data_IF_875823360030
#
_entry.id   IF_875823360030
#
_cell.length_a   1.000
_cell.length_b   1.000
_cell.length_c   1.000
_cell.angle_alpha   90.00
_cell.angle_beta   90.00
_cell.angle_gamma   90.00
#
_symmetry.space_group_name_H-M   'P 1'
#
loop_
_entity.id
_entity.type
_entity.pdbx_description
1 polymer ?
#
# COMPACT_ATOMS: atom_id res chain seq x y z
N UNK A 1 -3.49 2.50 -22.69
CA UNK A 1 -2.70 1.00 -23.85
C UNK A 1 -1.36 2.11 -24.35
N UNK A 2 -0.04 0.91 -24.42
CA UNK A 2 0.46 1.25 -25.61
C UNK A 2 0.59 -0.31 -26.08
N UNK A 3 -0.39 0.62 -27.10
CA UNK A 3 -0.21 -1.26 -28.56
C UNK A 3 1.20 -1.23 -29.39
N UNK A 4 1.96 0.03 -29.39
CA UNK A 4 3.46 -0.06 -29.98
C UNK A 4 4.11 -1.25 -29.51
N UNK A 5 3.96 -0.55 -28.08
CA UNK A 5 4.92 -1.06 -27.21
C UNK A 5 4.98 -2.99 -27.12
N UNK A 6 3.68 -3.63 -26.88
CA UNK A 6 3.17 -5.00 -26.93
C UNK A 6 3.53 -5.07 -28.25
N UNK A 7 3.13 -4.65 -29.23
CA UNK A 7 3.85 -5.46 -30.83
C UNK A 7 5.48 -4.89 -30.87
N UNK A 8 6.16 -4.40 -30.05
CA UNK A 8 7.70 -4.61 -30.10
C UNK A 8 8.21 -5.41 -29.35
N UNK A 9 7.25 -6.01 -28.17
CA UNK A 9 7.49 -7.21 -27.11
C UNK A 9 7.00 -8.49 -27.91
N UNK A 10 6.41 -8.74 -28.75
CA UNK A 10 6.29 -9.59 -29.74
C UNK A 10 6.78 -9.89 -30.95
N UNK A 11 7.41 -9.25 -31.15
CA UNK A 11 8.79 -8.65 -32.81
C UNK A 11 9.74 -9.30 -31.54
N UNK A 12 10.23 -9.16 -30.90
CA UNK A 12 11.35 -9.29 -29.81
C UNK A 12 11.49 -10.98 -29.24
N UNK A 13 10.27 -11.29 -28.87
CA UNK A 13 10.11 -12.83 -28.37
C UNK A 13 10.24 -13.71 -29.59
N UNK A 14 10.13 -13.34 -30.86
CA UNK A 14 10.47 -14.01 -31.89
C UNK A 14 11.81 -13.92 -32.49
N UNK A 15 12.48 -12.67 -32.83
CA UNK A 15 13.87 -12.59 -33.03
C UNK A 15 14.69 -12.27 -32.00
N UNK A 16 14.22 -12.29 -30.93
CA UNK A 16 15.83 -12.52 -30.07
C UNK A 16 16.28 -13.94 -29.48
N UNK A 17 17.53 -14.23 -29.51
CA UNK A 17 17.50 -15.83 -29.49
C UNK A 17 17.57 -16.12 -28.01
N UNK A 18 17.00 -17.27 -28.22
CA UNK A 18 17.02 -18.00 -26.50
C UNK A 18 17.41 -17.88 -25.03
N UNK A 19 19.09 -17.71 -25.71
CA UNK A 19 20.11 -17.55 -24.94
C UNK A 19 20.18 -15.92 -24.27
N UNK A 20 19.69 -14.99 -25.18
CA UNK A 20 19.63 -13.51 -24.72
C UNK A 20 18.65 -13.47 -23.65
N UNK A 21 17.47 -14.02 -24.61
CA UNK A 21 16.59 -14.19 -23.39
C UNK A 21 16.75 -14.86 -21.67
N UNK A 22 17.35 -15.61 -21.57
CA UNK A 22 17.87 -16.52 -20.55
C UNK A 22 18.91 -15.18 -19.86
N UNK A 23 19.65 -15.15 -20.37
CA UNK A 23 20.65 -14.55 -19.85
C UNK A 23 20.27 -12.84 -18.93
N UNK A 24 18.92 -12.19 -19.89
CA UNK A 24 17.90 -11.40 -19.58
C UNK A 24 17.21 -11.25 -18.17
N UNK A 25 16.24 -12.32 -18.31
CA UNK A 25 15.63 -13.22 -16.70
C UNK A 25 16.33 -13.89 -16.32
N UNK A 26 17.67 -14.27 -16.14
CA UNK A 26 18.55 -14.26 -15.09
C UNK A 26 19.09 -12.87 -14.19
N UNK A 27 19.48 -11.98 -14.78
CA UNK A 27 19.51 -10.70 -14.61
C UNK A 27 18.32 -10.07 -13.90
N UNK A 28 17.11 -10.47 -14.54
CA UNK A 28 16.52 -9.01 -13.70
C UNK A 28 16.24 -10.08 -12.60
N UNK A 29 16.11 -11.79 -12.16
CA UNK A 29 15.96 -12.50 -11.26
C UNK A 29 17.00 -11.95 -10.08
N UNK A 30 18.39 -12.17 -10.80
CA UNK A 30 19.50 -11.69 -9.84
C UNK A 30 19.21 -10.22 -8.90
N UNK A 31 19.22 -9.79 -9.83
CA UNK A 31 18.59 -7.88 -9.94
C UNK A 31 17.41 -7.41 -8.57
N UNK A 32 16.73 -8.41 -8.51
CA UNK A 32 15.39 -8.17 -8.13
C UNK A 32 15.07 -9.22 -6.72
N UNK A 33 16.20 -9.83 -6.28
CA UNK A 33 16.86 -10.71 -4.82
C UNK A 33 18.14 -9.85 -4.23
N UNK A 34 18.80 -9.13 -5.02
CA UNK A 34 20.29 -8.52 -4.67
C UNK A 34 20.40 -8.06 -3.53
N UNK A 35 19.52 -7.20 -3.44
CA UNK A 35 19.21 -6.77 -1.92
C UNK A 35 18.14 -7.37 -0.67
N UNK A 36 18.51 -8.92 -1.06
CA UNK A 36 18.19 -9.35 -0.11
C UNK A 36 18.76 -10.60 -0.18
N UNK A 37 20.00 -10.77 -0.58
CA UNK A 37 21.37 -11.85 -0.19
C UNK A 37 22.14 -11.64 0.74
N UNK A 38 23.14 -11.78 0.55
CA UNK A 38 24.34 -11.76 0.84
C UNK A 38 24.81 -10.25 1.33
N UNK A 39 25.47 -10.34 2.31
CA UNK A 39 26.80 -8.58 2.27
C UNK A 39 26.52 -8.22 1.26
N UNK A 40 27.41 -9.08 0.25
CA UNK A 40 27.81 -8.19 -0.98
C UNK A 40 27.25 -7.95 -1.90
N UNK A 41 26.12 -8.58 -2.24
CA UNK A 41 24.85 -8.74 -2.86
C UNK A 41 24.08 -7.03 -2.52
N UNK A 42 23.78 -7.55 -1.34
CA UNK A 42 23.27 -5.99 -0.91
C UNK A 42 23.96 -4.85 -0.70
N UNK A 43 25.52 -4.62 -0.86
CA UNK A 43 26.27 -3.74 -0.66
C UNK A 43 26.28 -3.41 -2.17
N UNK A 44 26.65 -3.95 -3.42
CA UNK A 44 26.47 -3.48 -4.63
C UNK A 44 25.01 -3.42 -4.82
N UNK A 45 23.87 -3.81 -4.64
CA UNK A 45 21.95 -3.39 -4.95
C UNK A 45 22.44 -1.56 -4.56
N UNK A 46 22.97 -1.44 -2.98
CA UNK A 46 22.77 -0.39 -2.48
C UNK A 46 23.68 0.89 -3.29
N UNK A 47 24.77 0.19 -3.22
CA UNK A 47 25.69 1.72 -3.97
C UNK A 47 25.20 1.83 -5.66
N UNK A 48 24.83 1.06 -6.26
CA UNK A 48 24.20 1.40 -7.48
C UNK A 48 22.90 2.21 -7.13
N UNK A 49 21.67 1.53 -6.70
CA UNK A 49 20.34 2.06 -6.45
C UNK A 49 20.27 3.38 -5.66
N UNK A 50 20.90 3.31 -4.27
CA UNK A 50 20.52 4.14 -3.89
C UNK A 50 21.82 5.51 -3.50
N UNK A 51 23.43 4.43 -3.67
CA UNK A 51 24.38 5.62 -4.20
C UNK A 51 24.11 6.21 -5.68
N UNK A 52 24.55 5.80 -6.11
CA UNK A 52 24.56 6.64 -7.57
C UNK A 52 23.20 7.21 -8.37
N UNK A 53 22.39 6.58 -8.10
CA UNK A 53 21.04 6.74 -8.55
C UNK A 53 20.16 8.09 -7.68
N UNK A 54 20.12 7.61 -6.16
CA UNK A 54 19.65 8.28 -5.46
C UNK A 54 20.58 9.70 -4.81
N UNK A 55 21.83 9.54 -5.01
CA UNK A 55 22.71 10.10 -3.84
C UNK A 55 22.74 9.82 -2.34
N UNK A 56 22.02 8.77 -2.22
CA UNK A 56 22.16 8.63 -0.83
C UNK A 56 23.79 7.74 -0.69
N UNK A 57 24.28 7.94 1.24
CA UNK A 57 25.73 7.73 1.17
C UNK A 57 25.33 7.16 2.22
N UNK A 58 24.58 6.51 3.37
CA UNK A 58 24.95 5.26 4.17
C UNK A 58 23.66 4.65 4.23
N UNK A 59 23.82 3.04 4.11
CA UNK A 59 22.75 2.93 4.48
C UNK A 59 22.21 2.21 5.49
N UNK A 60 20.53 2.11 5.54
CA UNK A 60 20.20 2.14 7.05
C UNK A 60 20.36 1.07 7.44
N UNK A 61 20.10 1.19 9.17
CA UNK A 61 20.25 0.11 9.73
C UNK A 61 19.49 -1.09 9.88
N UNK A 62 19.86 -2.24 9.92
CA UNK A 62 19.50 -3.55 9.44
C UNK A 62 17.85 -3.94 10.09
N UNK A 63 17.45 -3.16 11.09
CA UNK A 63 16.48 -3.25 12.02
C UNK A 63 14.98 -2.35 11.02
N UNK A 64 16.13 -1.52 10.38
CA UNK A 64 15.04 -0.14 9.70
C UNK A 64 14.38 -1.12 8.24
N UNK A 65 15.79 -1.63 7.66
CA UNK A 65 15.01 -2.39 6.40
C UNK A 65 14.40 -3.32 6.57
N UNK A 66 14.66 -3.70 7.45
CA UNK A 66 13.34 -4.96 7.81
C UNK A 66 12.06 -4.71 7.96
N UNK A 67 12.07 -3.85 8.64
CA UNK A 67 10.77 -2.80 8.88
C UNK A 67 10.46 -2.60 7.30
N UNK A 68 10.57 -1.93 6.91
CA UNK A 68 10.22 -1.18 5.54
C UNK A 68 10.53 -2.83 4.35
N UNK A 69 11.41 -3.81 4.70
CA UNK A 69 10.56 -5.16 3.84
C UNK A 69 9.19 -5.59 3.80
N UNK A 70 8.76 -5.65 5.83
CA UNK A 70 7.31 -6.15 6.07
C UNK A 70 6.64 -5.34 5.38
N UNK A 71 6.37 -4.03 5.70
CA UNK A 71 5.98 -3.29 5.61
C UNK A 71 5.56 -3.08 3.66
N UNK A 72 6.71 -3.56 2.94
CA UNK A 72 6.31 -3.85 1.57
C UNK A 72 6.04 -4.89 1.35
N UNK A 73 5.76 -5.99 2.05
CA UNK A 73 5.39 -7.12 1.77
C UNK A 73 3.41 -7.65 2.15
N UNK A 74 3.61 -8.85 1.61
CA UNK A 74 2.13 -9.11 2.17
C UNK A 74 1.75 -9.28 3.62
N UNK A 75 2.80 -9.45 4.45
CA UNK A 75 2.59 -9.16 5.65
C UNK A 75 2.36 -7.86 6.70
N UNK A 76 2.42 -7.13 5.73
CA UNK A 76 2.51 -5.18 6.33
C UNK A 76 1.11 -5.18 7.03
N UNK A 77 0.12 -6.08 7.20
CA UNK A 77 -1.32 -5.69 8.15
C UNK A 77 -0.84 -6.26 9.30
N UNK A 78 0.14 -7.64 9.38
CA UNK A 78 0.38 -8.12 10.70
C UNK A 78 1.15 -7.13 11.14
N UNK A 79 2.17 -6.23 10.93
CA UNK A 79 3.10 -5.19 11.66
C UNK A 79 1.77 -4.11 12.09
N UNK A 80 1.26 -3.88 11.31
CA UNK A 80 -0.21 -3.24 11.17
C UNK A 80 -0.59 -3.20 12.73
N UNK A 81 -1.25 -4.51 12.62
CA UNK A 81 -1.82 -4.73 13.69
C UNK A 81 -1.03 -4.81 15.24
N UNK A 82 0.26 -5.30 15.08
CA UNK A 82 1.00 -4.93 16.03
C UNK A 82 1.32 -3.48 16.40
N UNK A 83 1.22 -2.86 15.56
CA UNK A 83 1.34 -1.31 15.93
C UNK A 83 0.05 -0.78 16.32
N UNK A 84 -1.10 -1.08 16.22
CA UNK A 84 -2.22 -0.67 16.39
C UNK A 84 -2.64 -0.92 18.23
N UNK A 85 -1.98 -2.40 17.94
CA UNK A 85 -2.86 -2.91 19.70
C UNK A 85 -1.33 -1.85 20.82
N UNK A 86 -0.19 -1.33 19.90
CA UNK A 86 0.57 -0.76 21.02
C UNK A 86 0.22 0.77 21.42
N UNK A 87 -0.40 1.21 20.13
CA UNK A 87 0.13 3.03 19.95
C UNK A 87 -1.71 3.36 19.29
N UNK A 88 -2.75 2.75 19.36
CA UNK A 88 -3.77 3.27 18.88
C UNK A 88 -4.85 2.80 19.64
N UNK A 89 -5.63 3.29 20.62
CA UNK A 89 -6.98 2.90 20.95
C UNK A 89 -8.22 3.08 20.12
N UNK A 90 -9.21 2.52 20.66
CA UNK A 90 -10.97 2.38 20.26
C UNK A 90 -11.10 3.66 20.49
N UNK A 91 -10.75 4.70 21.50
CA UNK A 91 -11.38 5.95 21.91
C UNK A 91 -10.56 7.09 20.85
N UNK A 92 -9.09 6.94 20.76
CA UNK A 92 -8.52 7.65 19.45
C UNK A 92 -9.65 7.47 18.53
N UNK A 93 -9.69 6.30 17.78
CA UNK A 93 -10.55 5.25 16.85
C UNK A 93 -11.91 6.41 16.42
N UNK A 94 -12.91 6.22 17.92
CA UNK A 94 -14.10 6.91 18.12
C UNK A 94 -13.84 8.74 17.83
N UNK A 95 -12.63 9.25 18.81
CA UNK A 95 -12.72 10.16 18.61
C UNK A 95 -12.23 10.92 17.02
N UNK A 96 -11.56 10.44 16.11
CA UNK A 96 -11.34 10.60 14.90
C UNK A 96 -12.47 10.17 13.63
N UNK A 97 -13.59 9.41 14.07
CA UNK A 97 -14.49 9.20 13.58
C UNK A 97 -15.97 10.51 13.81
N UNK A 98 -15.58 11.47 15.32
CA UNK A 98 -16.59 12.34 15.68
C UNK A 98 -16.30 13.67 14.79
N UNK A 99 -14.85 13.41 14.94
CA UNK A 99 -13.91 14.76 13.61
C UNK A 99 -14.35 14.65 12.36
N UNK A 100 -14.21 13.61 11.78
CA UNK A 100 -14.71 13.08 10.34
C UNK A 100 -16.10 13.30 10.09
N UNK A 101 -17.21 13.04 10.65
CA UNK A 101 -18.45 13.59 10.99
C UNK A 101 -18.83 14.84 11.08
N UNK A 102 -17.91 15.83 11.98
CA UNK A 102 -18.09 17.26 11.72
C UNK A 102 -17.75 17.65 10.89
N UNK A 103 -16.73 17.31 10.00
CA UNK A 103 -15.94 17.67 8.93
C UNK A 103 -17.06 17.57 7.88
N UNK A 104 -17.49 16.38 7.47
CA UNK A 104 -18.50 16.24 6.72
C UNK A 104 -19.81 16.82 6.70
N UNK A 105 -20.43 16.77 7.69
CA UNK A 105 -21.59 18.17 8.11
C UNK A 105 -21.21 19.66 7.79
N UNK A 106 -19.91 20.18 7.96
CA UNK A 106 -19.52 21.70 7.89
C UNK A 106 -19.20 21.56 5.85
N UNK A 107 -18.49 20.18 5.89
CA UNK A 107 -18.52 20.57 4.03
C UNK A 107 -20.01 20.21 3.41
N UNK A 108 -20.94 19.60 3.74
CA UNK A 108 -22.62 19.55 3.44
C UNK A 108 -23.00 21.12 4.03
N UNK A 109 -22.93 21.77 4.50
CA UNK A 109 -23.28 23.22 5.11
C UNK A 109 -22.80 24.32 3.70
N UNK A 110 -21.60 24.12 3.91
CA UNK A 110 -20.59 24.48 2.88
C UNK A 110 -20.58 24.85 0.84
N UNK A 111 -21.43 23.54 0.81
CA UNK A 111 -22.12 23.36 -0.69
C UNK A 111 -23.17 23.40 -0.93
N UNK A 112 -24.26 23.63 0.18
CA UNK A 112 -25.09 24.48 0.08
C UNK A 112 -25.35 26.22 0.03
N UNK A 113 -24.51 26.48 0.55
CA UNK A 113 -24.28 27.72 0.07
C UNK A 113 -23.29 28.11 -0.46
N UNK A 114 -23.02 27.82 -1.36
CA UNK A 114 -22.32 28.30 -3.12
C UNK A 114 -23.14 28.87 -3.66
N UNK A 115 -22.54 29.88 -3.91
CA UNK A 115 -23.62 30.67 -4.99
C UNK A 115 -23.64 30.49 -6.64
N UNK A 116 -22.21 29.69 -6.47
CA UNK A 116 -21.92 29.99 -8.13
C UNK A 116 -22.48 28.43 -8.65
N UNK A 117 -22.81 27.94 -7.34
CA UNK A 117 -23.10 25.80 -7.88
C UNK A 117 -24.76 25.89 -8.55
N UNK A 118 -25.24 25.28 -9.54
CA UNK A 118 -27.11 25.41 -9.79
C UNK A 118 -27.22 24.65 -8.54
N UNK A 119 -28.62 24.33 -8.40
CA UNK A 119 -28.99 23.63 -7.66
C UNK A 119 -29.11 21.95 -8.03
N UNK A 120 -28.93 21.87 -9.65
CA UNK A 120 -28.81 20.53 -9.73
C UNK A 120 -27.67 19.98 -9.46
N UNK A 121 -26.34 20.68 -9.71
CA UNK A 121 -25.02 20.15 -9.46
C UNK A 121 -24.94 20.11 -7.92
N UNK A 122 -25.94 21.24 -6.62
CA UNK A 122 -25.65 21.19 -5.99
C UNK A 122 -25.78 19.75 -4.88
N UNK A 123 -27.42 19.07 -5.72
CA UNK A 123 -28.08 17.98 -5.19
C UNK A 123 -26.85 16.64 -5.31
N UNK A 124 -26.28 16.48 -6.47
CA UNK A 124 -25.31 15.58 -7.00
C UNK A 124 -23.83 15.46 -6.12
N UNK A 125 -23.62 16.94 -5.80
CA UNK A 125 -22.92 16.92 -4.72
C UNK A 125 -22.89 16.19 -3.45
N UNK A 126 -23.80 16.78 -2.89
CA UNK A 126 -24.97 16.18 -1.69
C UNK A 126 -24.22 14.54 -1.97
N UNK A 127 -25.11 14.06 -2.89
CA UNK A 127 -25.16 12.17 -2.89
C UNK A 127 -23.80 11.98 -2.80
N UNK A 128 -23.15 12.84 -3.80
CA UNK A 128 -21.30 11.67 -3.57
C UNK A 128 -20.80 12.13 -2.06
N UNK A 129 -21.44 13.53 -1.52
CA UNK A 129 -20.50 13.51 -0.13
C UNK A 129 -21.55 12.21 0.80
N UNK A 130 -22.39 12.13 0.86
CA UNK A 130 -23.22 11.07 1.66
C UNK A 130 -23.04 9.68 1.30
N UNK A 131 -22.53 9.38 -0.11
CA UNK A 131 -21.70 8.03 -0.47
C UNK A 131 -20.17 7.93 -0.06
N UNK A 132 -19.57 8.84 0.69
CA UNK A 132 -18.47 8.96 1.05
C UNK A 132 -18.13 7.30 2.03
N UNK A 133 -17.24 6.57 1.73
CA UNK A 133 -16.66 5.93 2.08
C UNK A 133 -15.96 6.18 3.20
N UNK A 134 -15.71 5.39 4.69
CA UNK A 134 -14.57 6.08 5.36
C UNK A 134 -13.73 4.67 5.96
N UNK A 135 -12.89 4.87 5.93
CA UNK A 135 -11.36 3.76 6.64
C UNK A 135 -10.68 4.72 7.44
N UNK A 136 -11.32 4.96 8.56
CA UNK A 136 -10.12 4.90 9.70
C UNK A 136 -9.14 4.41 11.06
N UNK A 137 -8.40 4.98 11.07
CA UNK A 137 -7.52 3.98 12.16
C UNK A 137 -6.74 2.72 11.42
N UNK A 138 -7.87 1.73 11.61
CA UNK A 138 -7.75 0.70 11.13
C UNK A 138 -8.57 -0.71 10.59
N UNK A 139 -8.97 -1.48 9.89
CA UNK A 139 -9.80 -2.82 9.39
C UNK A 139 -10.47 -2.80 10.44
N UNK A 140 -11.57 -3.13 10.65
CA UNK A 140 -12.33 -3.81 11.53
C UNK A 140 -12.14 -5.13 11.41
N UNK A 141 -11.94 -5.96 10.45
CA UNK A 141 -11.15 -7.34 10.40
C UNK A 141 -9.87 -7.79 9.77
N UNK A 142 -9.16 -8.30 10.38
CA UNK A 142 -7.63 -8.12 9.84
C UNK A 142 -7.29 -9.08 8.89
N UNK A 143 -6.74 -9.24 7.79
CA UNK A 143 -6.76 -10.02 6.75
C UNK A 143 -5.93 -11.53 7.51
N UNK A 144 -6.29 -12.33 6.72
CA UNK A 144 -6.31 -13.86 7.47
C UNK A 144 -4.74 -14.77 6.46
N UNK A 145 -3.92 -14.85 6.83
CA UNK A 145 -2.67 -15.42 6.48
C UNK A 145 -2.60 -17.32 6.65
N UNK A 146 -3.92 -17.67 6.52
CA UNK A 146 -4.55 -19.23 6.57
C UNK A 146 -3.59 -19.46 5.62
N UNK A 147 -2.87 -20.14 5.11
CA UNK A 147 -2.06 -21.63 3.96
C UNK A 147 -0.52 -20.68 3.42
N UNK A 148 -0.07 -19.45 4.22
CA UNK A 148 1.16 -18.42 4.08
C UNK A 148 1.95 -19.28 5.09
N UNK A 149 3.47 -20.20 4.36
CA UNK A 149 4.45 -20.29 4.95
C UNK A 149 5.58 -19.98 5.87
N UNK A 150 5.53 -19.26 6.35
CA UNK A 150 7.19 -18.55 6.88
C UNK A 150 7.79 -19.55 7.05
N UNK A 151 9.62 -19.66 7.27
CA UNK A 151 10.23 -20.11 7.70
C UNK A 151 11.30 -19.35 8.31
N UNK A 152 12.16 -19.71 9.97
CA UNK A 152 13.18 -19.17 10.31
C UNK A 152 14.58 -18.97 9.82
N UNK A 153 14.41 -20.08 8.72
CA UNK A 153 16.11 -20.42 8.12
C UNK A 153 15.96 -19.93 6.72
N UNK A 154 15.26 -19.65 5.66
CA UNK A 154 15.30 -19.36 4.62
C UNK A 154 14.21 -18.12 3.64
N UNK A 155 15.24 -17.20 4.12
CA UNK A 155 14.73 -15.87 3.55
C UNK A 155 13.83 -15.67 2.21
N UNK A 156 14.73 -15.97 1.85
CA UNK A 156 14.41 -15.98 -0.07
C UNK A 156 13.35 -16.96 -0.47
N UNK A 157 13.25 -18.17 0.69
CA UNK A 157 11.75 -18.63 -0.03
C UNK A 157 10.61 -18.20 0.73
N UNK A 158 10.78 -17.62 1.91
CA UNK A 158 9.33 -16.42 2.97
C UNK A 158 9.57 -15.27 1.76
N UNK A 159 10.00 -14.41 0.99
CA UNK A 159 9.97 -13.75 -0.30
C UNK A 159 8.91 -14.67 -1.18
N UNK A 160 9.44 -15.36 -1.52
CA UNK A 160 8.52 -16.51 -2.36
C UNK A 160 7.00 -16.68 -2.69
N UNK A 161 7.08 -17.49 -0.98
CA UNK A 161 5.46 -17.31 -0.04
C UNK A 161 4.66 -16.30 -0.07
N UNK A 162 5.67 -15.55 0.36
CA UNK A 162 5.02 -14.21 0.38
C UNK A 162 4.42 -13.32 -1.08
N UNK A 163 4.88 -13.35 -2.03
CA UNK A 163 4.62 -12.93 -3.42
C UNK A 163 3.48 -14.49 -3.91
N UNK A 164 4.00 -15.46 -3.90
CA UNK A 164 2.99 -16.33 -4.22
C UNK A 164 1.27 -16.30 -3.66
N UNK A 165 1.69 -15.68 -2.10
CA UNK A 165 -0.14 -15.69 -1.74
C UNK A 165 -0.36 -14.61 -2.02
N UNK A 166 0.53 -13.65 -2.35
CA UNK A 166 -0.40 -12.22 -2.89
C UNK A 166 -0.84 -12.52 -4.12
N UNK A 167 -0.02 -13.60 -5.39
CA UNK A 167 -0.71 -13.60 -6.70
C UNK A 167 -1.67 -14.15 -6.06
N UNK A 168 -2.29 -15.00 -4.99
CA UNK A 168 -3.20 -16.21 -5.43
C UNK A 168 -4.63 -15.52 -4.90
N UNK A 169 -4.10 -14.42 -3.96
CA UNK A 169 -5.09 -13.51 -3.20
C UNK A 169 -5.93 -12.93 -4.74
N UNK A 170 -5.29 -12.22 -5.37
CA UNK A 170 -5.30 -11.60 -6.09
C UNK A 170 -5.89 -12.36 -7.60
N UNK A 171 -5.56 -13.51 -7.55
CA UNK A 171 -6.42 -13.82 -8.53
C UNK A 171 -8.12 -14.34 -8.19
N UNK A 172 -8.23 -14.92 -7.02
CA UNK A 172 -9.41 -14.85 -6.19
C UNK A 172 -10.05 -13.87 -6.19
N UNK A 173 -10.05 -12.67 -6.66
CA UNK A 173 -10.50 -11.59 -6.88
C UNK A 173 -11.41 -11.50 -8.14
N UNK A 174 -10.66 -12.13 -8.96
CA UNK A 174 -11.05 -12.17 -10.34
C UNK A 174 -12.89 -12.46 -10.27
N UNK A 175 -13.13 -11.96 -11.23
CA UNK A 175 -15.05 -12.29 -11.36
C UNK A 175 -15.68 -12.20 -10.07
N UNK A 176 -15.08 -11.86 -9.17
CA UNK A 176 -15.85 -11.62 -7.81
C UNK A 176 -16.40 -9.47 -7.51
N UNK A 177 -17.35 -9.35 -7.05
CA UNK A 177 -17.49 -7.56 -6.74
C UNK A 177 -16.45 -6.95 -5.77
N UNK A 178 -16.20 -5.35 -6.36
CA UNK A 178 -15.51 -5.38 -5.54
C UNK A 178 -15.40 -5.36 -3.64
N UNK A 179 -14.35 -5.55 -3.30
CA UNK A 179 -14.54 -5.70 -1.62
C UNK A 179 -14.10 -4.39 -1.13
N UNK A 180 -14.90 -3.78 -0.86
CA UNK A 180 -15.16 -2.33 0.02
C UNK A 180 -14.42 -1.92 1.29
N UNK A 181 -14.43 -2.93 1.99
CA UNK A 181 -13.85 -3.18 3.47
C UNK A 181 -12.36 -3.20 3.02
N UNK A 182 -11.77 -3.70 1.82
CA UNK A 182 -9.66 -4.32 1.73
C UNK A 182 -9.47 -2.48 1.66
N UNK A 183 -7.99 -2.06 2.82
CA UNK A 183 -7.73 -1.16 2.55
C UNK A 183 -6.39 -1.28 2.02
N UNK A 184 -6.06 -0.39 1.20
CA UNK A 184 -4.70 -0.47 0.10
C UNK A 184 -3.66 -0.05 1.09
N UNK A 185 -3.77 0.58 2.22
CA UNK A 185 -2.59 1.14 3.16
C UNK A 185 -2.84 0.08 4.32
N UNK A 186 -1.51 -0.59 4.53
CA UNK A 186 -1.54 -1.33 6.41
C UNK A 186 -2.07 0.10 7.26
N UNK A 187 -2.08 -0.69 8.57
CA UNK A 187 -2.68 0.69 9.43
C UNK A 187 -1.39 1.38 10.50
N UNK A 188 -0.04 0.93 10.02
CA UNK A 188 0.89 2.12 10.83
C UNK A 188 1.71 2.81 10.27
N UNK A 189 1.38 2.89 8.64
CA UNK A 189 1.65 4.09 7.73
C UNK A 189 1.28 5.36 8.34
N UNK A 190 1.95 6.90 7.77
CA UNK A 190 2.17 7.72 7.94
C UNK A 190 1.99 8.25 6.82
N UNK A 191 0.67 7.99 6.48
CA UNK A 191 0.09 8.15 4.94
C UNK A 191 -1.36 8.26 5.16
N UNK A 192 -2.15 8.48 4.21
CA UNK A 192 -3.40 9.30 3.90
C UNK A 192 -3.85 9.00 1.96
N UNK A 193 -5.36 8.62 1.91
CA UNK A 193 -5.59 8.78 0.62
C UNK A 193 -7.03 9.00 0.16
N UNK A 194 -7.49 9.44 -1.10
CA UNK A 194 -8.70 9.63 -1.18
C UNK A 194 -8.85 8.41 -2.26
N UNK A 195 -9.62 7.31 -2.78
CA UNK A 195 -9.96 6.87 -3.61
C UNK A 195 -10.98 7.09 -4.91
N UNK A 196 -10.66 7.60 -5.99
CA UNK A 196 -11.99 8.81 -6.12
C UNK A 196 -13.10 7.60 -7.06
N UNK A 197 -12.54 6.73 -7.50
CA UNK A 197 -13.57 5.05 -7.98
C UNK A 197 -14.25 4.66 -7.01
N UNK A 198 -13.81 4.41 -5.59
CA UNK A 198 -14.26 4.10 -4.24
C UNK A 198 -15.42 4.81 -3.61
N UNK A 199 -15.16 6.25 -4.23
CA UNK A 199 -15.43 7.41 -3.30
C UNK A 199 -15.31 7.26 -1.93
N UNK A 200 -13.91 6.90 -1.38
CA UNK A 200 -13.48 6.88 0.38
C UNK A 200 -12.83 7.18 0.44
N UNK A 201 -12.46 8.07 1.49
CA UNK A 201 -11.17 8.43 2.10
C UNK A 201 -10.55 7.27 3.19
N UNK A 202 -8.87 7.21 3.00
CA UNK A 202 -8.71 6.56 4.43
C UNK A 202 -7.38 7.22 5.09
N UNK A 203 -7.64 7.23 6.53
CA UNK A 203 -6.52 7.47 7.19
C UNK A 203 -5.86 6.33 8.27
N UNK A 204 -4.59 5.74 7.38
CA UNK A 204 -4.54 4.92 8.99
C UNK A 204 -3.60 5.68 10.00
N UNK A 205 -3.70 4.45 11.39
CA UNK A 205 -3.20 5.12 12.69
C UNK A 205 -2.20 5.77 12.63
N UNK A 206 -1.00 5.49 11.67
CA UNK A 206 0.34 5.96 11.50
C UNK A 206 0.23 7.47 11.77
N UNK A 207 -0.75 7.71 10.58
CA UNK A 207 -0.94 9.33 10.35
C UNK A 207 -1.65 9.58 11.63
N UNK A 208 -2.48 9.18 12.35
CA UNK A 208 -3.07 9.69 13.59
C UNK A 208 -2.12 9.21 14.71
N UNK A 209 -1.44 10.24 14.75
CA UNK A 209 -0.22 10.18 15.91
C UNK A 209 0.11 11.41 16.12
N UNK A 210 0.68 12.18 17.23
CA UNK A 210 1.19 13.17 17.19
C UNK A 210 2.58 13.80 16.33
N UNK A 211 2.60 15.08 15.58
CA UNK A 211 2.00 16.17 15.25
C UNK A 211 0.59 16.13 15.02
N UNK A 212 0.05 15.26 13.69
CA UNK A 212 -0.90 15.61 13.19
C UNK A 212 -2.68 15.15 13.92
N UNK A 213 -2.55 14.28 15.29
CA UNK A 213 -3.21 14.19 16.22
C UNK A 213 -2.71 13.48 17.47
N UNK A 214 -3.72 13.97 18.38
CA UNK A 214 -3.84 13.81 19.93
C UNK A 214 -4.68 13.40 20.43
N UNK A 215 -5.02 11.93 20.96
CA UNK A 215 -6.29 11.67 21.73
C UNK A 215 -6.45 12.40 22.68
N UNK A 216 -5.44 13.40 23.71
CA UNK A 216 -5.40 13.84 24.97
C UNK A 216 -5.88 15.37 24.80
N UNK A 217 -5.42 15.57 23.28
CA UNK A 217 -5.97 17.39 23.09
C UNK A 217 -7.26 17.59 23.27
#
# INVERSE_FOLDING_TARGET
>A
GQPDFMKQVNTMMDKVSFQSWNNYLSWCTINAYAGKLDDTWVRHNFDFYSGVLSGTSNMKPIDERCIEEITGSTLAELLGKAFVEKNFSVNAKNRVNTMVDNLLASFRMRIEGLDWMSASTKKEALAKLNAIGRKLGFPDEWKSYKGLVISPVDYVANIDNCCNFSFKENLEKLHKPVNRKEWEMPAHLVNAYYHPLLNEIAFPAGIMQPPFFDEKA
#
